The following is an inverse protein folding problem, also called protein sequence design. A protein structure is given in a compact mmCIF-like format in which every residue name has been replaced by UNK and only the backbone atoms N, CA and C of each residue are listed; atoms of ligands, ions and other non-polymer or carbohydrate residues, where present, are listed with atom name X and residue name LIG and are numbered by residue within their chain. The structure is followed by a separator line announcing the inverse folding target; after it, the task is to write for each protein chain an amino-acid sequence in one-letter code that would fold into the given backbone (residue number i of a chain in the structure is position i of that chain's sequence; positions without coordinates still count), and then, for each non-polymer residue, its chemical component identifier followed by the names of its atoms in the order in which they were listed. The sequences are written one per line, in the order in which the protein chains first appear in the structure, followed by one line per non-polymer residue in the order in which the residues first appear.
data_IF_997943818078
#
_entry.id   IF_997943818078
#
_cell.length_a   1.000
_cell.length_b   1.000
_cell.length_c   1.000
_cell.angle_alpha   90.00
_cell.angle_beta   90.00
_cell.angle_gamma   90.00
#
_symmetry.space_group_name_H-M   'P 1'
#
loop_
_entity.id
_entity.type
_entity.pdbx_description
1 polymer ?
#
# COMPACT_ATOMS: atom_id res chain seq x y z
N UNK A 1 -48.69 -24.20 22.49
CA UNK A 1 -48.48 -23.08 22.56
C UNK A 1 -46.69 -23.04 22.65
N UNK A 2 -46.14 -23.67 21.90
CA UNK A 2 -44.28 -23.41 22.42
C UNK A 2 -43.58 -23.60 20.90
N UNK A 3 -44.22 -23.98 19.41
CA UNK A 3 -43.66 -23.58 18.51
C UNK A 3 -43.02 -22.24 17.87
N UNK A 4 -43.80 -21.12 18.39
CA UNK A 4 -44.15 -19.69 17.95
C UNK A 4 -42.64 -19.47 18.21
N UNK A 5 -41.92 -19.15 19.43
CA UNK A 5 -40.61 -18.83 19.51
C UNK A 5 -39.28 -19.50 18.49
N UNK A 6 -39.12 -21.09 18.32
CA UNK A 6 -38.58 -21.49 17.81
C UNK A 6 -38.71 -20.87 16.64
N UNK A 7 -39.87 -20.85 15.91
CA UNK A 7 -40.02 -20.22 14.51
C UNK A 7 -38.83 -18.98 14.38
N UNK A 8 -39.41 -18.10 15.15
CA UNK A 8 -38.49 -17.21 14.96
C UNK A 8 -37.05 -16.98 15.12
N UNK A 9 -36.53 -17.31 16.54
CA UNK A 9 -35.17 -17.79 16.45
C UNK A 9 -34.61 -18.32 15.12
N UNK A 10 -35.21 -19.44 14.20
CA UNK A 10 -34.49 -20.12 13.59
C UNK A 10 -34.35 -19.29 12.19
N UNK A 11 -35.45 -18.52 12.41
CA UNK A 11 -35.50 -17.39 10.92
C UNK A 11 -34.72 -16.22 10.90
N UNK A 12 -34.44 -15.77 12.62
CA UNK A 12 -33.51 -14.60 13.05
C UNK A 12 -32.27 -15.26 12.24
N UNK A 13 -31.52 -16.69 12.90
CA UNK A 13 -30.27 -17.44 12.51
C UNK A 13 -30.20 -17.20 10.97
N UNK A 14 -31.46 -17.47 10.14
CA UNK A 14 -31.31 -17.66 8.60
C UNK A 14 -31.39 -16.46 8.39
N UNK A 15 -31.53 -15.68 8.41
CA UNK A 15 -31.64 -13.90 8.35
C UNK A 15 -30.53 -13.69 8.56
N UNK A 16 -29.69 -13.41 9.69
CA UNK A 16 -28.35 -13.39 9.90
C UNK A 16 -27.35 -14.23 9.17
N UNK A 17 -27.22 -15.50 8.71
CA UNK A 17 -26.11 -15.86 7.96
C UNK A 17 -26.67 -15.25 6.52
N UNK A 18 -27.61 -15.04 6.01
CA UNK A 18 -27.80 -14.53 4.54
C UNK A 18 -27.31 -13.34 4.81
N UNK A 19 -27.57 -11.91 5.67
CA UNK A 19 -27.05 -11.01 5.52
C UNK A 19 -25.19 -11.39 6.07
N UNK A 20 -24.29 -12.04 6.66
CA UNK A 20 -23.52 -12.25 6.81
C UNK A 20 -22.76 -12.66 5.81
N UNK A 21 -23.41 -13.81 4.85
CA UNK A 21 -22.93 -13.66 3.51
C UNK A 21 -22.57 -13.60 2.52
N UNK A 22 -23.83 -12.40 2.79
CA UNK A 22 -24.03 -10.97 1.41
C UNK A 22 -23.01 -9.84 1.72
N UNK A 23 -22.50 -10.09 2.75
CA UNK A 23 -21.45 -8.73 3.38
C UNK A 23 -20.01 -9.95 3.00
N UNK A 24 -20.01 -11.00 3.52
CA UNK A 24 -18.73 -11.30 3.31
C UNK A 24 -18.05 -11.63 2.09
N UNK A 25 -19.31 -12.03 1.09
CA UNK A 25 -19.34 -11.79 -0.54
C UNK A 25 -18.68 -10.87 -0.80
N UNK A 26 -19.69 -9.72 -0.58
CA UNK A 26 -19.08 -8.79 -1.23
C UNK A 26 -17.46 -7.79 -0.62
N UNK A 27 -17.40 -8.34 0.50
CA UNK A 27 -16.11 -7.97 1.00
C UNK A 27 -14.80 -8.41 0.38
N UNK A 28 -14.67 -9.88 0.36
CA UNK A 28 -14.03 -10.51 -0.64
C UNK A 28 -14.02 -9.99 -1.93
N UNK A 29 -15.11 -10.01 -2.49
CA UNK A 29 -15.23 -9.69 -3.95
C UNK A 29 -15.14 -8.22 -4.17
N UNK A 30 -15.11 -7.71 -3.22
CA UNK A 30 -14.54 -6.03 -3.05
C UNK A 30 -15.92 -4.95 -3.70
N UNK A 31 -17.16 -5.34 -3.68
CA UNK A 31 -18.35 -4.88 -3.63
C UNK A 31 -18.19 -4.14 -2.45
N UNK A 32 -17.98 -4.05 -1.23
CA UNK A 32 -18.13 -3.40 0.19
C UNK A 32 -16.53 -2.97 0.85
N UNK A 33 -16.41 -1.75 0.65
CA UNK A 33 -15.25 -1.24 1.57
C UNK A 33 -13.59 -1.33 0.79
N UNK A 34 -12.76 -1.81 1.56
CA UNK A 34 -11.32 -1.93 0.80
C UNK A 34 -11.26 -3.69 0.25
N UNK A 35 -10.85 -3.94 -0.78
CA UNK A 35 -11.14 -5.30 -1.34
C UNK A 35 -9.69 -5.98 -0.18
N UNK A 36 -10.14 -7.23 -0.14
CA UNK A 36 -9.07 -8.39 0.50
C UNK A 36 -7.55 -7.92 -0.21
N UNK A 37 -7.24 -7.65 -1.41
CA UNK A 37 -6.16 -8.13 -1.89
C UNK A 37 -5.33 -6.68 -1.61
N UNK A 38 -6.26 -5.37 -1.42
CA UNK A 38 -5.58 -3.66 -1.76
C UNK A 38 -5.19 -4.30 0.58
N UNK A 39 -6.63 -4.75 0.94
CA UNK A 39 -5.68 -4.72 2.69
C UNK A 39 -4.47 -5.62 2.51
N UNK A 40 -4.45 -6.30 1.73
CA UNK A 40 -3.41 -7.75 2.02
C UNK A 40 -2.29 -6.88 1.20
N UNK A 41 -2.16 -5.99 0.60
CA UNK A 41 -0.76 -4.98 0.03
C UNK A 41 -0.75 -3.48 1.09
N UNK A 42 -1.93 -3.18 2.06
CA UNK A 42 -1.60 -2.31 2.50
C UNK A 42 -0.87 -2.97 4.00
N UNK A 43 -1.18 -4.73 4.08
CA UNK A 43 -0.51 -4.84 5.69
C UNK A 43 1.00 -5.88 5.18
N UNK A 44 1.25 -4.99 4.00
CA UNK A 44 2.11 -5.89 4.01
C UNK A 44 3.78 -4.88 4.62
N UNK A 45 4.54 -5.76 5.66
CA UNK A 45 5.14 -5.34 6.29
C UNK A 45 6.04 -3.95 6.29
N UNK A 46 6.38 -3.82 4.53
CA UNK A 46 7.36 -2.86 4.01
C UNK A 46 6.62 -1.59 3.87
N UNK A 47 5.03 -1.70 3.97
CA UNK A 47 3.85 -0.77 3.89
C UNK A 47 3.51 -0.36 5.23
N UNK A 48 3.46 -1.33 6.11
CA UNK A 48 2.56 -1.31 7.66
C UNK A 48 3.91 -0.40 8.54
N UNK A 49 3.19 0.23 9.11
CA UNK A 49 4.15 1.45 10.30
C UNK A 49 4.26 0.03 11.03
N UNK A 50 6.00 0.14 11.30
CA UNK A 50 6.49 -0.71 11.97
C UNK A 50 7.63 0.00 12.55
N UNK A 51 8.78 0.15 13.68
CA UNK A 51 9.55 0.05 14.53
C UNK A 51 10.80 0.86 13.25
N UNK A 52 10.60 2.07 13.70
CA UNK A 52 11.73 2.98 12.60
C UNK A 52 10.88 3.66 11.37
N UNK A 53 10.21 3.07 10.74
CA UNK A 53 9.39 3.67 9.64
C UNK A 53 7.93 4.00 9.65
N UNK A 54 7.72 5.25 9.31
CA UNK A 54 6.33 5.46 9.23
C UNK A 54 5.68 5.72 7.70
N UNK A 55 4.44 5.06 7.61
CA UNK A 55 3.98 4.90 5.96
C UNK A 55 2.68 5.64 6.22
N UNK A 56 2.17 5.99 4.44
CA UNK A 56 1.52 6.65 4.35
C UNK A 56 1.20 6.42 2.88
N UNK A 57 -0.62 5.74 2.99
CA UNK A 57 -0.84 6.02 1.52
C UNK A 57 -0.98 6.89 0.86
N UNK A 58 -0.73 6.85 -0.18
CA UNK A 58 -1.00 8.22 -1.14
C UNK A 58 -1.58 8.28 -2.24
N UNK A 59 -1.34 6.74 -2.85
CA UNK A 59 -2.09 6.52 -4.04
C UNK A 59 -2.80 5.01 -4.06
N UNK A 60 -4.07 4.52 -5.18
CA UNK A 60 -4.12 3.32 -5.16
C UNK A 60 -4.78 3.03 -6.34
N UNK A 61 -4.52 2.05 -7.15
CA UNK A 61 -6.06 1.78 -8.16
C UNK A 61 -7.32 2.74 -7.84
N UNK A 62 -8.14 3.08 -8.80
CA UNK A 62 -9.21 3.09 -8.68
C UNK A 62 -10.04 2.40 -8.48
N UNK A 63 -10.90 1.99 -7.27
CA UNK A 63 -11.99 1.17 -7.07
C UNK A 63 -13.02 1.68 -8.06
N UNK A 64 -13.12 1.49 -9.43
CA UNK A 64 -14.54 1.15 -9.52
C UNK A 64 -15.37 0.07 -9.12
N UNK A 65 -16.83 0.69 -8.80
CA UNK A 65 -17.43 -0.61 -8.85
C UNK A 65 -18.94 -0.44 -9.27
N UNK A 66 -20.07 -1.54 -9.44
CA UNK A 66 -20.91 -1.43 -10.53
C UNK A 66 -20.54 -2.53 -12.23
N UNK A 67 -21.20 -3.71 -12.17
CA UNK A 67 -20.45 -4.62 -13.71
C UNK A 67 -19.24 -4.79 -14.37
N UNK A 68 -18.94 -5.80 -13.40
CA UNK A 68 -17.55 -5.56 -13.67
C UNK A 68 -16.00 -4.91 -13.54
N UNK A 69 -15.02 -5.49 -12.62
CA UNK A 69 -14.65 -4.17 -11.83
C UNK A 69 -13.06 -5.18 -11.37
N UNK A 70 -11.98 -4.32 -11.71
CA UNK A 70 -10.32 -5.32 -11.50
C UNK A 70 -10.30 -5.08 -10.26
N UNK A 71 -9.45 -6.77 -9.77
CA UNK A 71 -8.57 -6.31 -8.31
C UNK A 71 -7.75 -5.56 -8.56
N UNK A 72 -7.47 -4.54 -7.11
CA UNK A 72 -6.33 -3.46 -7.28
C UNK A 72 -5.15 -3.80 -7.17
N UNK A 73 -4.45 -3.63 -8.24
CA UNK A 73 -3.41 -3.73 -8.95
C UNK A 73 -2.24 -3.37 -8.30
N UNK A 74 -2.40 -2.34 -7.35
CA UNK A 74 -1.37 -1.26 -6.80
C UNK A 74 -1.63 -0.60 -5.93
N UNK A 75 -0.96 -0.26 -4.89
CA UNK A 75 -0.74 0.84 -3.85
C UNK A 75 0.29 1.68 -3.75
N UNK A 76 0.14 2.60 -3.39
CA UNK A 76 1.58 3.65 -3.31
C UNK A 76 1.52 4.33 -1.72
N UNK A 77 2.75 4.09 -1.40
CA UNK A 77 2.95 4.89 -0.21
C UNK A 77 4.13 5.66 -0.50
N UNK A 78 3.96 6.59 0.81
CA UNK A 78 5.08 7.33 1.73
C UNK A 78 5.71 6.57 2.22
N UNK A 79 7.35 6.57 2.40
CA UNK A 79 7.87 6.44 3.86
C UNK A 79 8.96 6.98 4.09
N UNK A 80 8.68 7.42 5.39
CA UNK A 80 9.59 8.54 6.10
C UNK A 80 10.33 7.57 7.78
N UNK A 81 11.41 7.87 7.72
CA UNK A 81 11.98 7.70 9.12
C UNK A 81 11.14 7.94 10.38
N UNK A 82 10.36 7.34 11.27
CA UNK A 82 9.57 7.95 12.21
C UNK A 82 10.43 8.45 13.11
N UNK A 83 9.82 9.61 13.79
CA UNK A 83 10.61 10.28 15.08
C UNK A 83 11.27 10.00 16.30
N UNK A 84 12.37 9.80 16.12
CA UNK A 84 13.56 9.22 17.12
C UNK A 84 13.60 7.58 17.00
N UNK A 85 13.76 7.28 15.54
CA UNK A 85 13.66 5.96 15.17
C UNK A 85 15.46 5.50 15.31
N UNK A 86 16.37 6.47 14.81
CA UNK A 86 17.41 6.74 14.76
C UNK A 86 18.01 5.81 12.85
N UNK A 87 16.62 6.07 12.28
CA UNK A 87 16.75 5.46 10.95
C UNK A 87 17.43 7.07 10.43
N UNK A 88 18.43 6.82 9.23
CA UNK A 88 18.86 8.38 8.46
C UNK A 88 17.41 8.73 7.96
N UNK A 89 17.53 10.34 8.08
CA UNK A 89 16.57 11.65 7.20
C UNK A 89 17.13 11.88 5.92
N UNK A 90 18.06 10.66 5.57
CA UNK A 90 18.40 11.35 3.92
C UNK A 90 17.97 9.67 2.67
N UNK A 91 17.42 10.23 1.90
CA UNK A 91 17.08 9.36 1.02
C UNK A 91 17.88 8.10 0.80
N UNK A 92 18.68 8.24 0.75
CA UNK A 92 19.89 7.08 0.53
C UNK A 92 20.01 5.78 1.88
N UNK A 93 20.22 6.93 2.71
CA UNK A 93 19.92 5.89 4.26
C UNK A 93 18.96 5.02 4.64
N UNK A 94 17.74 5.78 4.33
CA UNK A 94 16.05 5.50 4.04
C UNK A 94 16.05 4.23 3.53
N UNK A 95 16.69 4.67 1.67
CA UNK A 95 16.72 3.26 0.65
C UNK A 95 17.38 2.27 1.34
N UNK A 96 18.50 2.62 2.08
CA UNK A 96 19.55 0.98 2.52
C UNK A 96 18.65 0.46 3.98
N UNK A 97 17.89 1.49 4.45
CA UNK A 97 17.48 0.46 5.60
C UNK A 97 15.99 -0.32 5.30
N UNK A 98 15.38 0.31 3.74
CA UNK A 98 14.05 -0.08 3.77
C UNK A 98 14.49 -1.58 2.41
N UNK A 99 15.59 -1.33 2.04
CA UNK A 99 16.22 -2.69 1.02
C UNK A 99 16.58 -3.57 2.13
N UNK A 100 16.84 -3.46 3.53
CA UNK A 100 17.85 -3.91 4.28
C UNK A 100 16.36 -4.89 4.82
N UNK A 101 15.68 -4.18 4.74
CA UNK A 101 14.06 -4.45 5.60
C UNK A 101 13.34 -5.04 4.49
N UNK A 102 13.25 -4.98 3.21
CA UNK A 102 12.59 -6.18 2.40
C UNK A 102 13.28 -7.47 2.17
N UNK A 103 14.43 -7.05 2.14
CA UNK A 103 15.53 -8.63 2.26
C UNK A 103 15.04 -9.64 3.73
N UNK A 104 15.00 -8.65 4.85
CA UNK A 104 14.75 -9.56 5.66
C UNK A 104 13.24 -9.96 6.05
N UNK A 105 11.75 -9.69 5.23
CA UNK A 105 10.48 -10.03 5.19
C UNK A 105 10.30 -10.72 3.81
N UNK A 106 11.55 -11.45 3.34
CA UNK A 106 12.03 -12.39 1.79
C UNK A 106 11.54 -11.60 0.92
N UNK A 107 11.97 -10.46 0.71
CA UNK A 107 11.86 -9.96 -1.08
C UNK A 107 13.35 -10.27 -1.19
N UNK A 108 12.69 -10.40 -2.84
CA UNK A 108 14.33 -11.07 -3.77
C UNK A 108 14.30 -9.35 -3.94
N UNK A 109 15.10 -8.83 -4.18
CA UNK A 109 16.00 -7.50 -4.69
C UNK A 109 16.09 -7.70 -6.27
N UNK A 110 15.75 -6.76 -7.15
CA UNK A 110 16.24 -6.93 -8.78
C UNK A 110 17.07 -6.19 -8.96
N UNK A 111 18.27 -6.43 -9.73
CA UNK A 111 19.79 -5.42 -10.20
C UNK A 111 18.83 -4.60 -11.31
N UNK A 112 18.17 -5.28 -12.01
CA UNK A 112 17.90 -4.77 -13.13
C UNK A 112 16.55 -4.18 -13.46
N UNK A 113 16.40 -2.80 -12.50
CA UNK A 113 15.23 -1.83 -11.94
C UNK A 113 14.88 -0.89 -13.42
N UNK A 114 14.22 -0.47 -13.83
CA UNK A 114 14.20 0.66 -14.39
C UNK A 114 14.68 2.11 -13.67
N UNK A 115 15.59 2.77 -15.30
CA UNK A 115 16.46 3.63 -14.58
C UNK A 115 16.00 4.93 -13.24
N UNK A 116 14.42 5.22 -13.58
CA UNK A 116 14.04 6.00 -12.62
C UNK A 116 13.77 5.19 -11.36
N UNK A 117 14.08 4.46 -10.91
CA UNK A 117 13.58 3.60 -9.91
C UNK A 117 14.95 3.48 -9.03
N UNK A 118 14.94 3.68 -7.69
CA UNK A 118 16.25 3.52 -6.85
C UNK A 118 16.55 1.88 -6.98
N UNK A 119 15.64 1.17 -6.73
CA UNK A 119 15.43 -0.49 -6.92
C UNK A 119 13.75 -0.64 -6.58
N UNK A 120 14.23 -1.81 -7.44
CA UNK A 120 12.56 -2.83 -7.34
C UNK A 120 13.12 -4.21 -6.61
N UNK A 121 11.34 -4.78 -6.02
CA UNK A 121 11.98 -6.00 -5.30
C UNK A 121 10.65 -6.98 -5.95
N UNK A 122 10.51 -8.27 -5.72
CA UNK A 122 9.41 -9.66 -5.86
C UNK A 122 9.72 -10.01 -4.84
N UNK A 123 8.34 -10.92 -4.75
CA UNK A 123 8.12 -11.49 -3.77
C UNK A 123 7.20 -12.37 -4.09
N UNK A 124 6.95 -13.77 -3.57
CA UNK A 124 5.84 -14.64 -4.17
C UNK A 124 5.15 -14.45 -2.69
N UNK A 125 3.67 -14.56 -2.95
CA UNK A 125 2.89 -14.55 -1.22
C UNK A 125 2.30 -15.97 -1.02
N UNK A 126 1.53 -15.91 0.20
CA UNK A 126 1.60 -17.16 0.86
C UNK A 126 0.38 -18.16 -0.36
N UNK A 127 -0.78 -17.54 -1.48
CA UNK A 127 -1.20 -17.59 -2.45
C UNK A 127 -0.51 -18.01 -3.91
N UNK A 128 0.47 -18.16 -4.19
CA UNK A 128 1.55 -18.51 -5.33
C UNK A 128 2.04 -16.97 -6.57
N UNK A 129 1.22 -15.63 -5.20
CA UNK A 129 1.59 -14.78 -6.81
C UNK A 129 2.46 -13.94 -6.50
N UNK A 130 2.76 -13.45 -7.75
CA UNK A 130 4.15 -12.38 -7.24
C UNK A 130 3.55 -10.89 -7.33
N UNK A 131 3.91 -10.75 -5.83
CA UNK A 131 4.39 -9.44 -5.55
C UNK A 131 5.16 -8.44 -5.86
N UNK A 132 5.71 -7.52 -6.68
CA UNK A 132 6.34 -6.28 -7.44
C UNK A 132 6.21 -5.55 -6.42
N UNK A 133 7.43 -4.49 -5.57
CA UNK A 133 7.60 -3.49 -5.36
C UNK A 133 9.03 -2.62 -6.31
N UNK A 134 8.25 -1.17 -5.96
CA UNK A 134 9.62 -0.30 -6.98
C UNK A 134 9.64 0.90 -5.90
N UNK A 135 10.52 1.10 -5.74
CA UNK A 135 10.71 2.51 -4.79
C UNK A 135 11.46 3.66 -5.54
N UNK A 136 10.56 4.59 -5.62
CA UNK A 136 11.37 5.88 -6.36
C UNK A 136 11.81 6.92 -5.05
N UNK A 137 12.77 7.94 -5.71
CA UNK A 137 12.93 9.33 -4.83
C UNK A 137 11.89 9.95 -5.46
N UNK A 138 11.29 10.37 -3.82
CA UNK A 138 10.45 12.31 -3.80
C UNK A 138 10.28 12.91 -5.08
N UNK A 139 9.49 12.69 -6.15
CA UNK A 139 9.58 13.71 -7.13
C UNK A 139 8.97 14.80 -6.49
N UNK A 140 10.06 15.56 -6.64
CA UNK A 140 9.46 17.05 -6.57
C UNK A 140 8.98 17.73 -7.88
N UNK A 141 7.76 18.25 -7.67
CA UNK A 141 6.86 19.26 -8.46
C UNK A 141 6.93 18.82 -9.50
N UNK A 142 5.27 18.84 -9.66
CA UNK A 142 4.65 19.20 -11.45
C UNK A 142 5.72 20.00 -12.15
N UNK A 143 6.10 20.28 -13.28
CA UNK A 143 6.13 20.90 -14.05
C UNK A 143 5.83 22.55 -14.11
N UNK A 144 5.01 23.18 -13.41
CA UNK A 144 4.59 24.66 -13.49
C UNK A 144 5.27 25.01 -14.58
N UNK A 145 4.51 25.24 -15.19
CA UNK A 145 4.64 26.03 -17.10
C UNK A 145 4.70 27.60 -16.52
N UNK A 146 5.60 27.95 -16.51
CA UNK A 146 5.79 29.62 -16.94
C UNK A 146 6.03 30.82 -16.01
N UNK A 147 6.68 30.89 -15.79
CA UNK A 147 7.05 32.53 -15.69
C UNK A 147 7.12 33.42 -14.64
N UNK A 148 7.47 33.56 -13.51
CA UNK A 148 7.51 34.98 -12.83
C UNK A 148 9.55 35.27 -12.34
N UNK A 149 9.60 36.41 -12.53
CA UNK A 149 11.32 36.85 -12.50
C UNK A 149 11.95 36.79 -10.98
N UNK A 150 12.70 36.80 -10.70
CA UNK A 150 13.28 37.79 -9.88
C UNK A 150 13.81 37.13 -8.07
N UNK A 151 14.28 36.32 -8.05
CA UNK A 151 15.94 36.47 -7.06
C UNK A 151 15.58 36.38 -5.63
N UNK A 152 15.69 35.16 -5.04
CA UNK A 152 16.56 35.08 -3.82
C UNK A 152 17.36 34.07 -3.78
N UNK A 153 18.65 33.83 -2.98
CA UNK A 153 19.51 32.94 -2.60
C UNK A 153 18.76 31.55 -2.65
N UNK A 154 19.99 30.79 -2.84
CA UNK A 154 20.38 29.66 -2.07
C UNK A 154 19.95 29.17 -0.64
N UNK A 155 18.87 28.36 -0.93
CA UNK A 155 19.13 26.78 0.17
C UNK A 155 19.52 25.75 -0.55
N UNK A 156 20.13 25.26 -0.29
CA UNK A 156 20.38 23.39 -1.12
C UNK A 156 19.02 23.20 -0.29
N UNK A 157 18.23 22.48 -1.27
CA UNK A 157 17.44 21.45 -1.19
C UNK A 157 17.88 19.98 -0.47
N UNK A 158 17.40 20.21 1.19
CA UNK A 158 18.05 18.91 1.53
C UNK A 158 16.84 18.05 1.61
N UNK A 159 16.80 17.13 0.71
CA UNK A 159 16.19 16.24 0.20
C UNK A 159 15.63 15.83 1.36
N UNK A 160 14.04 16.04 1.33
CA UNK A 160 13.56 15.16 2.62
C UNK A 160 13.37 14.13 2.40
N UNK A 161 13.95 12.92 3.25
CA UNK A 161 14.24 11.23 3.51
C UNK A 161 12.50 10.77 3.47
N UNK A 162 11.69 11.15 2.08
CA UNK A 162 10.47 10.43 1.91
C UNK A 162 10.39 10.10 0.54
N UNK A 163 10.48 8.03 0.99
CA UNK A 163 10.48 7.52 -0.22
C UNK A 163 9.05 7.35 -1.19
N UNK A 164 8.81 7.11 -1.91
CA UNK A 164 7.61 6.38 -3.07
C UNK A 164 8.01 5.19 -2.95
N UNK A 165 6.94 3.84 -2.58
CA UNK A 165 6.61 2.85 -2.33
C UNK A 165 5.85 2.70 -3.11
N UNK A 166 5.80 1.70 -4.75
CA UNK A 166 4.28 1.00 -5.08
C UNK A 166 4.91 -0.23 -4.92
N UNK A 167 3.80 -0.77 -4.60
CA UNK A 167 3.22 -2.61 -4.37
C UNK A 167 2.35 -2.74 -5.40
N UNK A 168 2.41 -3.74 -6.22
CA UNK A 168 1.89 -4.65 -7.09
C UNK A 168 1.62 -5.76 -7.23
N UNK A 169 0.68 -6.80 -7.68
CA UNK A 169 0.63 -7.80 -8.03
C UNK A 169 0.93 -8.18 -9.40
N UNK A 170 1.75 -8.81 -9.82
CA UNK A 170 1.99 -9.36 -11.37
C UNK A 170 0.96 -10.87 -11.87
#
# INVERSE_FOLDING_TARGET
MRAMPLIAVVSACVALTGIYGAWDWGRHEGYWGTSDELARLSSQEVIASDEGLASRIVDRSPHRALLDKPRPQWVEAEIAPSPGSGVPATADGLSHELRAKATRTGWAIDEECMPDLLWCARRIDAEGLTLFMTVSAPQGAEPKSSERMSGEADRAGTESGVLRVRMQYL
#
